data_IF_525900609140
#
_entry.id   IF_525900609140
#
_cell.length_a   1.000
_cell.length_b   1.000
_cell.length_c   1.000
_cell.angle_alpha   90.00
_cell.angle_beta   90.00
_cell.angle_gamma   90.00
#
_symmetry.space_group_name_H-M   'P 1'
#
loop_
_entity.id
_entity.type
_entity.pdbx_description
1 polymer ?
#
# COMPACT_ATOMS: atom_id res chain seq x y z
N UNK A 1 -72.94 -46.51 -21.93
CA UNK A 1 -71.92 -46.92 -21.02
C UNK A 1 -70.35 -47.03 -22.21
N UNK A 2 -69.60 -46.42 -22.06
CA UNK A 2 -68.75 -45.73 -21.13
C UNK A 2 -68.14 -43.93 -21.65
N UNK A 3 -68.57 -43.20 -20.94
CA UNK A 3 -67.67 -42.02 -21.32
C UNK A 3 -65.92 -42.01 -20.91
N UNK A 4 -65.32 -42.33 -21.51
CA UNK A 4 -63.79 -41.74 -20.50
C UNK A 4 -63.37 -40.56 -20.87
N UNK A 5 -62.85 -39.64 -19.84
CA UNK A 5 -62.06 -38.31 -20.15
C UNK A 5 -61.15 -38.65 -19.97
N UNK A 6 -60.41 -38.77 -20.76
CA UNK A 6 -58.25 -38.61 -21.16
C UNK A 6 -58.83 -37.43 -20.28
N UNK A 7 -57.32 -38.29 -19.26
CA UNK A 7 -57.30 -37.00 -18.03
C UNK A 7 -55.99 -36.22 -18.70
N UNK A 8 -55.74 -35.06 -18.61
CA UNK A 8 -54.19 -34.17 -19.09
C UNK A 8 -53.86 -34.13 -17.72
N UNK A 9 -52.08 -33.95 -18.04
CA UNK A 9 -50.89 -34.18 -17.17
C UNK A 9 -50.90 -33.36 -16.26
N UNK A 10 -51.34 -33.22 -14.85
CA UNK A 10 -51.01 -32.16 -13.93
C UNK A 10 -49.91 -31.89 -13.59
N UNK A 11 -49.83 -30.43 -14.03
CA UNK A 11 -48.74 -29.36 -14.44
C UNK A 11 -48.39 -29.18 -12.91
N UNK A 12 -47.10 -29.68 -12.53
CA UNK A 12 -46.09 -29.21 -11.80
C UNK A 12 -46.27 -28.01 -11.40
N UNK A 13 -46.50 -27.94 -10.27
CA UNK A 13 -46.54 -26.08 -9.82
C UNK A 13 -45.50 -25.80 -9.43
N UNK A 14 -44.70 -24.92 -9.94
CA UNK A 14 -44.11 -24.21 -9.29
C UNK A 14 -43.87 -24.17 -8.12
N UNK A 15 -42.80 -24.80 -7.09
CA UNK A 15 -43.74 -24.53 -5.46
C UNK A 15 -42.38 -22.98 -5.29
N UNK A 16 -43.06 -22.16 -5.09
CA UNK A 16 -42.11 -20.62 -4.98
C UNK A 16 -41.29 -21.09 -3.64
N UNK A 17 -40.01 -20.98 -3.71
CA UNK A 17 -38.79 -21.49 -2.99
C UNK A 17 -38.45 -19.78 -2.36
N UNK A 18 -39.00 -19.23 -1.75
CA UNK A 18 -38.60 -17.92 -1.46
C UNK A 18 -37.15 -17.89 -1.26
N UNK A 19 -36.28 -16.80 -1.15
CA UNK A 19 -34.77 -16.47 -0.77
C UNK A 19 -35.52 -16.78 0.98
N UNK A 20 -34.14 -17.96 0.76
CA UNK A 20 -33.94 -18.56 2.24
C UNK A 20 -32.62 -17.40 2.61
N UNK A 21 -33.39 -16.70 3.74
CA UNK A 21 -32.65 -15.57 4.29
C UNK A 21 -32.13 -16.93 4.94
N UNK A 22 -30.67 -16.54 4.91
CA UNK A 22 -29.80 -17.27 5.54
C UNK A 22 -29.34 -16.64 7.06
N UNK A 23 -29.95 -16.86 8.12
CA UNK A 23 -29.91 -15.96 9.84
C UNK A 23 -28.27 -16.50 10.04
N UNK A 24 -28.20 -15.11 10.23
CA UNK A 24 -26.53 -15.27 10.41
C UNK A 24 -26.19 -15.96 11.58
N UNK A 25 -24.83 -16.86 11.66
CA UNK A 25 -25.13 -17.97 12.77
C UNK A 25 -24.44 -16.96 13.53
N UNK A 26 -24.66 -17.64 14.86
CA UNK A 26 -24.10 -16.59 16.41
C UNK A 26 -22.68 -16.83 16.33
N UNK A 27 -21.53 -16.14 16.40
CA UNK A 27 -20.15 -16.20 16.57
C UNK A 27 -20.04 -17.36 17.55
N UNK A 28 -18.98 -18.47 17.32
CA UNK A 28 -18.69 -19.35 18.08
C UNK A 28 -17.67 -18.66 19.52
N UNK A 29 -17.17 -19.71 20.15
CA UNK A 29 -16.82 -18.57 21.72
C UNK A 29 -15.56 -17.99 21.56
N UNK A 30 -15.06 -18.61 20.32
CA UNK A 30 -13.40 -18.11 20.00
C UNK A 30 -13.39 -16.77 18.73
N UNK A 31 -14.52 -16.71 18.40
CA UNK A 31 -14.90 -16.17 17.08
C UNK A 31 -14.64 -14.38 17.10
N UNK A 32 -15.24 -13.84 18.51
CA UNK A 32 -14.34 -12.49 18.92
C UNK A 32 -12.90 -12.08 19.29
N UNK A 33 -12.61 -13.34 19.77
CA UNK A 33 -11.07 -13.10 20.13
C UNK A 33 -10.18 -13.30 18.83
N UNK A 34 -10.89 -14.15 17.63
CA UNK A 34 -10.03 -14.28 16.54
C UNK A 34 -10.05 -12.91 15.63
N UNK A 35 -11.28 -12.36 15.49
CA UNK A 35 -11.79 -11.23 15.03
C UNK A 35 -10.99 -10.12 15.67
N UNK A 36 -10.86 -10.23 16.67
CA UNK A 36 -9.88 -8.78 17.22
C UNK A 36 -8.44 -9.04 17.46
N UNK A 37 -8.09 -10.38 17.19
CA UNK A 37 -6.67 -10.43 16.97
C UNK A 37 -6.22 -10.36 15.28
N UNK A 38 -7.12 -10.62 14.50
CA UNK A 38 -7.38 -10.55 13.00
C UNK A 38 -7.43 -8.43 13.00
N UNK A 39 -8.09 -7.93 12.93
CA UNK A 39 -8.35 -6.75 13.40
C UNK A 39 -6.91 -5.59 13.88
N UNK A 40 -6.27 -6.21 15.03
CA UNK A 40 -4.70 -6.05 15.52
C UNK A 40 -4.10 -5.86 14.43
N UNK A 41 -3.84 -6.85 14.26
CA UNK A 41 -3.10 -7.19 13.28
C UNK A 41 -3.21 -6.60 11.80
N UNK A 42 -4.03 -6.17 11.56
CA UNK A 42 -4.36 -5.24 10.10
C UNK A 42 -3.95 -3.89 10.15
N UNK A 43 -4.46 -3.25 11.67
CA UNK A 43 -3.56 -2.38 12.30
C UNK A 43 -2.21 -2.20 12.54
N UNK A 44 -1.91 -2.97 12.93
CA UNK A 44 -0.41 -3.02 13.53
C UNK A 44 0.42 -2.97 12.14
N UNK A 45 -0.13 -3.96 10.70
CA UNK A 45 0.11 -3.85 9.09
C UNK A 45 0.42 -2.38 8.21
N UNK A 46 -0.88 -1.90 8.97
CA UNK A 46 -1.09 -0.22 8.62
C UNK A 46 -0.35 0.46 9.13
N UNK A 47 -0.05 0.49 10.55
CA UNK A 47 1.43 1.16 10.85
C UNK A 47 2.29 0.82 10.58
N UNK A 48 2.94 -0.24 10.33
CA UNK A 48 3.84 -0.66 9.71
C UNK A 48 4.23 0.12 8.25
N UNK A 49 3.42 -0.03 7.55
CA UNK A 49 3.89 0.37 6.11
C UNK A 49 3.90 2.00 6.24
N UNK A 50 3.17 2.74 6.83
CA UNK A 50 3.14 4.15 7.30
C UNK A 50 4.38 4.35 7.24
N UNK A 51 4.93 3.69 8.09
CA UNK A 51 6.64 3.94 9.17
C UNK A 51 7.53 3.62 7.64
N UNK A 52 7.42 2.46 7.25
CA UNK A 52 7.86 2.32 5.78
C UNK A 52 8.20 3.69 4.91
N UNK A 53 6.61 3.90 4.57
CA UNK A 53 6.92 4.83 3.89
C UNK A 53 7.74 6.09 3.83
N UNK A 54 7.23 6.59 5.61
CA UNK A 54 8.08 7.92 6.04
C UNK A 54 9.28 7.86 5.91
N UNK A 55 10.02 5.96 6.25
CA UNK A 55 11.58 5.98 6.71
C UNK A 55 12.03 5.64 5.06
N UNK A 56 11.34 5.64 3.97
CA UNK A 56 12.01 5.40 2.66
C UNK A 56 12.09 7.34 2.37
N UNK A 57 10.98 7.74 2.27
CA UNK A 57 11.44 9.16 1.76
C UNK A 57 12.49 10.26 2.77
N UNK A 58 12.38 9.55 4.21
CA UNK A 58 13.88 10.22 5.03
C UNK A 58 15.01 9.70 4.44
N UNK A 59 14.77 8.33 4.33
CA UNK A 59 16.27 7.71 3.37
C UNK A 59 16.65 8.40 2.28
N UNK A 60 15.68 8.53 1.30
CA UNK A 60 16.26 9.29 0.11
C UNK A 60 16.65 10.90 0.41
N UNK A 61 16.37 11.35 1.41
CA UNK A 61 16.53 12.74 1.80
C UNK A 61 17.99 12.63 2.35
N UNK A 62 18.04 11.79 3.13
CA UNK A 62 19.75 11.50 3.54
C UNK A 62 20.76 11.26 3.00
N UNK A 63 20.39 10.30 2.28
CA UNK A 63 21.37 9.60 1.07
C UNK A 63 21.85 10.95 0.12
N UNK A 64 20.66 11.97 -0.37
CA UNK A 64 20.54 13.37 -1.24
C UNK A 64 21.41 14.15 -0.81
N UNK A 65 21.40 14.35 0.34
CA UNK A 65 22.29 15.27 1.32
C UNK A 65 23.58 15.16 1.20
N UNK A 66 23.91 13.42 1.82
CA UNK A 66 25.31 13.27 1.88
C UNK A 66 25.79 12.56 0.51
N UNK A 67 25.45 12.53 -0.77
CA UNK A 67 25.68 12.70 -2.14
C UNK A 67 26.49 14.20 -2.13
N UNK A 68 25.33 14.80 -2.20
CA UNK A 68 25.51 16.48 -2.20
C UNK A 68 26.74 16.99 -1.17
N UNK A 69 26.77 16.46 0.40
CA UNK A 69 27.76 16.64 1.34
C UNK A 69 29.26 16.32 0.77
N UNK A 70 29.39 14.98 -0.12
CA UNK A 70 30.31 14.18 -0.60
C UNK A 70 30.73 14.88 -1.37
N UNK A 71 29.94 15.40 -2.90
CA UNK A 71 30.58 16.18 -3.78
C UNK A 71 31.56 17.55 -3.33
N UNK A 72 30.93 18.14 -2.57
CA UNK A 72 30.96 19.45 -2.09
C UNK A 72 32.48 19.24 -1.67
N UNK A 73 32.48 18.18 -0.65
CA UNK A 73 33.76 17.99 0.64
C UNK A 73 35.11 17.82 -0.76
N UNK A 74 34.42 17.40 -1.51
CA UNK A 74 35.53 16.79 -2.66
C UNK A 74 35.39 17.90 -3.65
N UNK A 75 34.74 18.65 -4.02
CA UNK A 75 34.86 19.82 -4.50
C UNK A 75 35.86 20.67 -3.52
N UNK A 76 36.22 21.10 -2.25
CA UNK A 76 36.61 21.85 -1.69
C UNK A 76 38.19 21.29 -1.12
N UNK A 77 38.05 19.69 -1.72
CA UNK A 77 39.30 19.74 -1.59
C UNK A 77 40.17 20.31 -2.44
N UNK A 78 41.33 20.84 -2.02
CA UNK A 78 42.75 21.81 -2.79
C UNK A 78 43.45 20.53 -4.27
N UNK A 79 44.00 21.22 -4.93
CA UNK A 79 45.07 21.03 -5.66
C UNK A 79 46.30 20.39 -5.12
N UNK A 80 46.71 19.55 -5.84
CA UNK A 80 48.70 19.28 -5.33
C UNK A 80 48.98 20.23 -4.40
N UNK A 81 48.80 21.64 -4.71
CA UNK A 81 49.59 22.94 -4.17
C UNK A 81 48.72 23.44 -2.81
N UNK A 82 47.45 22.28 -2.57
CA UNK A 82 46.74 22.89 -1.33
C UNK A 82 45.93 24.05 -1.23
N UNK A 83 45.55 24.64 -3.12
CA UNK A 83 45.05 25.75 -3.56
C UNK A 83 43.38 24.88 -3.42
N UNK A 84 42.82 25.68 -3.29
CA UNK A 84 41.19 25.26 -3.63
C UNK A 84 40.92 25.56 -5.54
N UNK A 85 40.26 24.55 -5.72
CA UNK A 85 40.00 25.01 -7.44
C UNK A 85 38.41 25.63 -7.54
N UNK A 86 38.88 26.62 -7.71
CA UNK A 86 37.67 27.68 -8.16
C UNK A 86 36.70 27.25 -8.96
N UNK A 87 35.85 27.30 -9.16
CA UNK A 87 34.73 26.51 -10.23
C UNK A 87 34.06 25.26 -9.97
N UNK A 88 34.63 24.36 -8.94
CA UNK A 88 34.28 22.89 -8.31
C UNK A 88 33.22 22.91 -7.93
N UNK A 89 32.90 24.09 -6.66
CA UNK A 89 31.99 24.26 -6.21
C UNK A 89 30.51 24.64 -6.95
N UNK A 90 31.13 25.60 -7.61
CA UNK A 90 29.75 26.03 -8.43
C UNK A 90 29.05 25.19 -9.45
N UNK A 91 29.86 24.36 -9.42
CA UNK A 91 28.58 22.55 -10.47
C UNK A 91 28.05 22.58 -9.48
N UNK A 92 28.62 22.08 -8.47
CA UNK A 92 27.78 21.37 -7.33
C UNK A 92 26.52 22.02 -7.02
N UNK A 93 26.75 23.55 -6.46
CA UNK A 93 25.87 24.39 -6.68
C UNK A 93 24.53 24.57 -7.64
N UNK A 94 25.33 24.58 -8.27
CA UNK A 94 24.26 24.54 -9.87
C UNK A 94 22.98 23.49 -9.97
N UNK A 95 24.10 22.05 -9.95
CA UNK A 95 23.41 21.20 -10.10
C UNK A 95 22.04 21.06 -9.00
N UNK A 96 22.36 21.51 -7.27
CA UNK A 96 21.38 21.49 -6.57
C UNK A 96 20.00 22.36 -7.08
N UNK A 97 20.54 23.74 -7.54
CA UNK A 97 19.71 24.93 -7.86
C UNK A 97 18.64 24.59 -8.56
N UNK A 98 19.10 23.69 -10.06
CA UNK A 98 18.42 22.87 -11.12
C UNK A 98 17.24 21.71 -10.70
N UNK A 99 17.80 21.17 -9.76
CA UNK A 99 16.91 20.09 -8.95
C UNK A 99 16.01 21.06 -8.19
N UNK A 100 16.04 22.01 -7.65
CA UNK A 100 14.98 22.38 -6.61
C UNK A 100 14.34 23.53 -7.61
N UNK A 101 13.93 23.78 -9.14
CA UNK A 101 13.79 24.94 -9.94
C UNK A 101 13.06 23.97 -10.88
N UNK A 102 13.34 22.46 -11.48
CA UNK A 102 13.34 21.70 -12.72
C UNK A 102 12.18 20.50 -11.83
#
# INVERSE_FOLDING_TARGET
MLDAPDAPPAASVPRFSGPKTERAKRPGYFDKAKAEADAKRKEAEERRAEFERRDKERKAKMEERERHRRAMAKARTGGKNGQRKLGRESQVLLDKVRRMVG
#
